data_IF_009451479428
#
_entry.id   IF_009451479428
#
_cell.length_a   1.000
_cell.length_b   1.000
_cell.length_c   1.000
_cell.angle_alpha   90.00
_cell.angle_beta   90.00
_cell.angle_gamma   90.00
#
_symmetry.space_group_name_H-M   'P 1'
#
loop_
_entity.id
_entity.type
_entity.pdbx_description
1 polymer ?
#
# COMPACT_ATOMS: atom_id res chain seq x y z
N UNK A 1 -5.40 -32.69 -35.05
CA UNK A 1 -5.48 -31.06 -35.21
C UNK A 1 -4.65 -30.77 -34.34
N UNK A 2 -3.33 -30.47 -34.41
CA UNK A 2 -2.63 -30.21 -33.78
C UNK A 2 -2.47 -28.37 -33.41
N UNK A 3 -2.93 -28.34 -31.97
CA UNK A 3 -3.25 -26.65 -31.63
C UNK A 3 -2.69 -26.60 -30.44
N UNK A 4 -1.50 -27.43 -30.29
CA UNK A 4 -0.92 -27.06 -28.55
C UNK A 4 0.72 -26.59 -28.42
N UNK A 5 1.17 -25.98 -29.40
CA UNK A 5 2.57 -25.57 -29.09
C UNK A 5 2.89 -24.13 -29.10
N UNK A 6 1.61 -22.85 -29.26
CA UNK A 6 1.55 -21.71 -29.27
C UNK A 6 1.50 -20.92 -28.38
N UNK A 7 0.60 -21.25 -26.81
CA UNK A 7 0.62 -21.37 -25.83
C UNK A 7 1.96 -20.95 -24.59
N UNK A 8 2.31 -21.94 -24.59
CA UNK A 8 3.78 -22.20 -23.85
C UNK A 8 5.11 -21.30 -24.27
N UNK A 9 5.38 -20.31 -25.13
CA UNK A 9 6.38 -19.60 -25.63
C UNK A 9 6.19 -18.24 -25.14
N UNK A 10 4.79 -18.28 -24.86
CA UNK A 10 4.46 -16.78 -24.50
C UNK A 10 4.82 -15.91 -23.04
N UNK A 11 4.94 -17.31 -22.41
CA UNK A 11 4.99 -17.72 -20.51
C UNK A 11 6.31 -17.84 -20.23
N UNK A 12 7.06 -18.08 -20.88
CA UNK A 12 8.75 -17.93 -20.84
C UNK A 12 9.53 -16.91 -20.62
N UNK A 13 8.67 -15.38 -21.45
CA UNK A 13 9.28 -14.44 -21.63
C UNK A 13 8.61 -13.76 -20.33
N UNK A 14 7.33 -14.04 -19.76
CA UNK A 14 7.37 -13.17 -18.62
C UNK A 14 8.16 -13.33 -17.20
N UNK A 15 8.48 -14.93 -17.36
CA UNK A 15 9.56 -15.17 -15.99
C UNK A 15 10.74 -14.58 -15.62
N UNK A 16 11.54 -14.73 -17.13
CA UNK A 16 13.18 -13.85 -17.28
C UNK A 16 12.89 -12.65 -16.52
N UNK A 17 11.87 -11.63 -16.71
CA UNK A 17 11.72 -10.14 -16.42
C UNK A 17 11.64 -10.28 -14.87
N UNK A 18 11.32 -11.29 -13.98
CA UNK A 18 11.36 -10.97 -12.59
C UNK A 18 11.94 -11.74 -11.98
N UNK A 19 12.78 -12.54 -12.39
CA UNK A 19 14.39 -13.52 -11.84
C UNK A 19 15.37 -12.70 -12.23
N UNK A 20 15.13 -11.53 -12.47
CA UNK A 20 16.92 -10.39 -12.53
C UNK A 20 17.12 -9.54 -11.61
N UNK A 21 16.11 -9.34 -10.24
CA UNK A 21 16.13 -8.23 -9.65
C UNK A 21 17.13 -8.75 -8.64
N UNK A 22 18.16 -9.40 -8.35
CA UNK A 22 18.77 -9.35 -7.15
C UNK A 22 20.38 -8.44 -7.70
N UNK A 23 20.21 -7.30 -7.39
CA UNK A 23 21.35 -6.42 -7.77
C UNK A 23 21.32 -5.51 -6.18
N UNK A 24 22.57 -5.50 -5.24
CA UNK A 24 22.47 -4.23 -4.52
C UNK A 24 22.21 -2.96 -4.88
N UNK A 25 21.50 -2.17 -5.94
CA UNK A 25 21.51 -1.02 -6.09
C UNK A 25 20.21 -0.31 -5.56
N UNK A 26 20.36 0.66 -5.64
CA UNK A 26 19.29 1.14 -4.96
C UNK A 26 18.08 1.40 -5.90
N UNK A 27 16.95 1.53 -5.90
CA UNK A 27 15.66 1.59 -6.89
C UNK A 27 16.16 2.85 -7.37
N UNK A 28 15.92 3.01 -8.73
CA UNK A 28 16.05 4.69 -9.55
C UNK A 28 14.54 4.73 -9.66
N UNK A 29 15.19 6.41 -10.04
CA UNK A 29 13.60 7.13 -9.85
C UNK A 29 12.12 6.44 -10.37
N UNK A 30 12.34 5.89 -11.32
CA UNK A 30 11.75 4.92 -12.28
C UNK A 30 11.04 3.96 -11.92
N UNK A 31 11.89 2.95 -11.32
CA UNK A 31 11.51 2.25 -9.91
C UNK A 31 10.63 2.31 -9.13
N UNK A 32 11.03 3.21 -8.46
CA UNK A 32 10.25 4.18 -7.01
C UNK A 32 8.99 4.42 -7.73
N UNK A 33 8.68 5.14 -9.14
CA UNK A 33 7.54 5.49 -9.68
C UNK A 33 6.63 4.56 -9.44
N UNK A 34 6.86 3.43 -10.10
CA UNK A 34 6.47 2.13 -10.53
C UNK A 34 6.21 1.35 -9.16
N UNK A 35 6.60 1.56 -7.87
CA UNK A 35 6.28 0.83 -6.67
C UNK A 35 5.58 2.00 -6.38
N UNK A 36 4.99 3.18 -6.53
CA UNK A 36 4.29 3.94 -6.01
C UNK A 36 3.18 4.01 -6.95
N UNK A 37 3.16 3.78 -7.71
CA UNK A 37 2.04 3.26 -8.80
C UNK A 37 1.28 1.67 -8.10
N UNK A 38 2.11 1.03 -7.54
CA UNK A 38 1.53 -0.28 -7.02
C UNK A 38 0.98 0.42 -6.32
N UNK A 39 1.25 0.53 -4.75
CA UNK A 39 1.33 1.00 -3.74
C UNK A 39 0.03 1.96 -3.75
N UNK A 40 -0.76 2.42 -4.83
CA UNK A 40 -1.92 3.22 -5.00
C UNK A 40 -2.80 2.05 -5.16
N UNK A 41 -2.25 1.22 -5.62
CA UNK A 41 -3.77 0.30 -6.12
C UNK A 41 -3.55 -0.70 -4.71
N UNK A 42 -3.15 -0.99 -4.18
CA UNK A 42 -2.85 -1.40 -2.65
C UNK A 42 -3.66 -0.80 -1.60
N UNK A 43 -3.53 0.60 -1.67
CA UNK A 43 -4.20 1.92 -1.16
C UNK A 43 -6.09 1.57 -1.17
N UNK A 44 -6.36 1.20 -2.78
CA UNK A 44 -7.58 1.59 -3.18
C UNK A 44 -8.13 0.09 -2.48
N UNK A 45 -7.39 -1.08 -2.06
CA UNK A 45 -7.58 -2.14 -1.82
C UNK A 45 -7.88 -2.20 -0.08
N UNK A 46 -8.87 -1.11 0.33
CA UNK A 46 -9.16 -1.13 1.41
C UNK A 46 -8.42 -0.73 2.85
N UNK A 47 -6.87 -0.69 2.34
CA UNK A 47 -6.01 -0.48 3.57
C UNK A 47 -5.71 0.50 3.83
N UNK A 48 -5.40 1.33 5.17
CA UNK A 48 -5.35 2.39 5.63
C UNK A 48 -4.26 3.45 4.78
N UNK A 49 -4.76 4.03 4.62
CA UNK A 49 -3.71 5.45 3.62
C UNK A 49 -2.05 5.76 4.72
N UNK A 50 -1.76 6.03 4.31
CA UNK A 50 -0.39 6.33 4.51
C UNK A 50 0.23 7.68 4.77
N UNK A 51 -0.15 7.76 6.02
CA UNK A 51 -0.50 9.87 6.23
C UNK A 51 0.80 10.06 6.16
N UNK A 52 1.94 9.64 7.00
CA UNK A 52 3.11 10.42 7.26
C UNK A 52 3.45 10.97 5.82
N UNK A 53 3.99 10.41 4.89
CA UNK A 53 4.12 11.07 3.25
C UNK A 53 2.92 12.53 3.67
N UNK A 54 1.96 12.96 3.71
CA UNK A 54 1.38 13.76 2.93
C UNK A 54 1.35 14.50 4.70
N UNK A 55 1.49 14.61 5.61
CA UNK A 55 1.86 15.00 7.00
C UNK A 55 3.43 15.85 6.68
N UNK A 56 4.31 15.30 5.94
CA UNK A 56 5.39 15.65 6.03
C UNK A 56 5.68 16.53 5.02
N UNK A 57 4.72 16.18 3.58
CA UNK A 57 4.86 17.23 2.09
C UNK A 57 4.29 18.66 2.77
N UNK A 58 3.12 18.76 3.72
CA UNK A 58 2.16 20.04 4.12
C UNK A 58 2.89 20.52 6.01
N UNK A 59 4.20 19.95 5.91
CA UNK A 59 4.53 20.52 7.43
C UNK A 59 3.96 21.60 7.63
N UNK A 60 4.50 22.83 6.91
CA UNK A 60 4.52 24.25 6.94
C UNK A 60 3.32 24.64 7.20
N UNK A 61 2.34 24.05 6.83
CA UNK A 61 1.03 23.98 6.69
C UNK A 61 -0.32 23.74 8.03
N UNK A 62 0.78 22.49 8.28
CA UNK A 62 0.21 22.27 9.43
C UNK A 62 0.51 22.64 10.57
N UNK A 63 1.69 23.42 10.44
CA UNK A 63 2.72 24.18 11.65
C UNK A 63 3.11 23.07 12.52
N UNK A 64 3.85 21.79 11.53
CA UNK A 64 4.56 21.21 12.76
C UNK A 64 5.92 21.77 13.23
N UNK A 65 5.98 21.47 14.46
CA UNK A 65 7.47 21.50 15.09
C UNK A 65 8.60 20.69 14.94
N UNK A 66 9.90 21.24 15.42
CA UNK A 66 10.94 20.33 14.70
C UNK A 66 11.62 18.84 15.31
N UNK A 67 10.82 19.01 16.69
CA UNK A 67 10.67 17.84 17.60
C UNK A 67 9.71 16.81 16.74
N UNK A 68 8.24 17.26 16.36
CA UNK A 68 7.27 16.56 15.81
C UNK A 68 7.85 16.04 13.91
N UNK A 69 8.46 16.64 13.72
CA UNK A 69 9.33 16.59 12.41
C UNK A 69 10.61 15.65 12.90
N UNK A 70 10.98 15.52 13.81
CA UNK A 70 12.38 14.78 14.07
C UNK A 70 11.49 13.45 14.48
N UNK A 71 10.60 13.16 15.71
CA UNK A 71 9.87 11.97 15.93
C UNK A 71 9.40 11.11 14.50
N UNK A 72 8.78 12.15 13.57
CA UNK A 72 8.24 11.48 12.50
C UNK A 72 9.49 10.91 11.05
N UNK A 73 10.18 11.54 11.25
CA UNK A 73 11.79 10.72 10.73
C UNK A 73 12.07 9.65 11.29
N UNK A 74 12.42 9.72 12.57
CA UNK A 74 12.59 8.79 13.32
C UNK A 74 11.51 6.73 13.35
N UNK A 75 10.46 7.47 13.05
CA UNK A 75 9.47 6.42 13.24
C UNK A 75 9.79 5.97 11.78
N UNK A 76 9.63 6.77 10.60
CA UNK A 76 10.12 6.33 9.05
C UNK A 76 11.72 5.68 9.14
N UNK A 77 12.29 6.33 9.52
CA UNK A 77 14.08 5.43 9.43
C UNK A 77 14.23 3.84 9.90
N UNK A 78 12.74 3.82 11.17
CA UNK A 78 12.86 2.74 11.74
C UNK A 78 12.12 1.57 10.89
N UNK A 79 10.88 1.90 10.69
CA UNK A 79 9.81 0.78 10.14
C UNK A 79 9.61 1.00 8.26
N UNK A 80 10.29 1.74 7.87
CA UNK A 80 9.83 2.39 6.20
C UNK A 80 10.15 0.87 5.71
N UNK A 81 11.60 0.30 5.81
CA UNK A 81 12.04 -0.71 4.67
C UNK A 81 11.54 -1.83 5.18
N UNK A 82 11.11 -2.49 6.16
CA UNK A 82 10.19 -3.47 6.88
C UNK A 82 8.61 -3.35 6.17
N UNK A 83 7.88 -2.20 5.95
CA UNK A 83 6.80 -1.47 5.72
C UNK A 83 7.42 -1.57 3.97
N UNK A 84 7.94 -1.47 3.38
CA UNK A 84 8.41 -1.82 1.82
C UNK A 84 8.66 -3.37 1.11
N UNK A 85 9.14 -3.65 2.08
CA UNK A 85 9.61 -5.75 2.37
C UNK A 85 7.99 -6.23 2.22
N UNK A 86 7.18 -6.11 3.09
CA UNK A 86 5.77 -6.28 3.03
C UNK A 86 4.90 -6.23 2.07
N UNK A 87 5.35 -4.69 1.68
CA UNK A 87 3.91 -4.24 0.36
C UNK A 87 4.81 -5.22 -0.63
N UNK A 88 5.85 -5.10 -1.15
CA UNK A 88 6.41 -5.82 -2.12
C UNK A 88 6.20 -7.38 -2.33
N UNK A 89 6.10 -8.26 -0.78
CA UNK A 89 5.94 -9.56 -0.99
C UNK A 89 4.23 -10.14 -1.32
N UNK A 90 3.70 -8.67 -0.49
CA UNK A 90 2.03 -8.73 -0.84
C UNK A 90 2.00 -9.02 -2.42
N UNK A 91 2.52 -8.05 -3.07
CA UNK A 91 2.31 -7.51 -4.74
C UNK A 91 2.62 -9.18 -4.78
N UNK A 92 4.00 -9.80 -5.24
CA UNK A 92 4.08 -10.68 -5.58
C UNK A 92 3.44 -12.23 -5.49
N UNK A 93 2.75 -12.21 -3.87
CA UNK A 93 1.88 -13.03 -3.97
C UNK A 93 0.46 -12.94 -4.41
N UNK A 94 -0.07 -11.60 -4.47
CA UNK A 94 -0.99 -11.57 -5.55
C UNK A 94 -1.25 -11.95 -6.82
N UNK A 95 -0.25 -11.88 -7.62
CA UNK A 95 0.04 -12.04 -9.21
C UNK A 95 0.22 -13.47 -9.17
N UNK A 96 1.38 -14.12 -8.38
CA UNK A 96 1.02 -15.61 -7.97
C UNK A 96 0.04 -16.54 -7.61
N UNK A 97 -1.23 -16.11 -6.74
CA UNK A 97 -2.49 -16.34 -6.25
C UNK A 97 -2.82 -15.90 -7.52
N UNK A 98 -2.99 -14.87 -8.61
CA UNK A 98 -4.06 -14.90 -9.55
C UNK A 98 -3.97 -16.14 -10.37
N UNK A 99 -2.49 -16.05 -10.76
CA UNK A 99 -2.27 -17.10 -11.49
C UNK A 99 -2.77 -18.85 -11.49
N UNK A 100 -2.23 -18.93 -10.50
CA UNK A 100 -2.55 -20.22 -9.88
C UNK A 100 -3.78 -20.40 -9.74
N UNK A 101 -4.79 -19.38 -9.43
CA UNK A 101 -6.56 -19.77 -9.42
C UNK A 101 -7.07 -19.90 -10.89
N UNK A 102 -6.34 -19.71 -11.78
CA UNK A 102 -6.42 -20.07 -13.41
C UNK A 102 -6.26 -21.36 -13.53
N UNK A 103 -4.87 -22.18 -12.78
CA UNK A 103 -4.97 -23.47 -13.02
C UNK A 103 -5.93 -25.02 -12.53
N UNK A 104 -6.10 -25.59 -13.62
CA UNK A 104 -7.20 -26.58 -13.14
C UNK A 104 -6.61 -27.67 -12.17
N UNK A 105 -5.14 -27.64 -12.08
CA UNK A 105 -4.91 -28.47 -11.48
C UNK A 105 -4.11 -28.10 -9.75
N UNK A 106 -5.11 -26.62 -9.44
CA UNK A 106 -4.50 -26.01 -8.70
C UNK A 106 -6.35 -26.54 -7.16
N UNK A 107 -6.14 -27.14 -6.33
CA UNK A 107 -7.05 -26.94 -5.30
C UNK A 107 -7.61 -25.88 -4.66
N UNK A 108 -8.99 -26.23 -4.12
CA UNK A 108 -9.03 -24.81 -3.53
C UNK A 108 -8.88 -24.41 -2.08
N UNK A 109 -8.21 -25.80 -1.65
CA UNK A 109 -7.78 -25.51 -0.25
C UNK A 109 -6.38 -24.97 -0.41
N UNK A 110 -5.77 -25.17 -1.30
CA UNK A 110 -4.27 -24.80 -1.64
C UNK A 110 -4.63 -23.21 -2.01
N UNK A 111 -5.44 -22.74 -2.61
CA UNK A 111 -5.65 -21.36 -2.91
C UNK A 111 -6.37 -20.68 -1.21
N UNK A 112 -7.11 -20.90 -0.41
CA UNK A 112 -7.55 -20.67 0.28
C UNK A 112 -5.98 -20.30 1.75
N UNK A 113 -5.17 -21.63 1.39
CA UNK A 113 -3.75 -21.52 2.36
C UNK A 113 -3.20 -20.52 1.62
N UNK A 114 -2.98 -19.93 0.43
CA UNK A 114 -2.70 -18.96 -0.01
C UNK A 114 -3.39 -18.01 0.39
N UNK A 115 -4.35 -17.49 -0.39
CA UNK A 115 -4.78 -16.15 0.53
C UNK A 115 -4.73 -16.01 1.92
N UNK A 116 -4.67 -16.94 2.95
CA UNK A 116 -4.09 -16.64 3.95
C UNK A 116 -3.15 -15.77 4.29
N UNK A 117 -2.05 -16.89 3.94
CA UNK A 117 -1.14 -15.87 4.02
C UNK A 117 -0.57 -14.51 3.27
N UNK A 118 -1.35 -13.87 2.50
CA UNK A 118 -1.20 -12.75 2.07
C UNK A 118 -2.04 -12.39 2.94
N UNK A 119 -3.17 -12.76 3.37
CA UNK A 119 -3.72 -12.16 4.39
C UNK A 119 -2.89 -11.34 5.90
N UNK A 120 -1.95 -12.74 5.97
CA UNK A 120 -1.18 -12.59 7.45
C UNK A 120 -0.22 -11.22 6.93
N UNK A 121 -0.08 -10.81 6.08
CA UNK A 121 0.77 -10.17 5.46
C UNK A 121 0.46 -8.59 5.60
N UNK A 122 -0.86 -8.74 5.04
CA UNK A 122 -1.83 -7.31 4.99
C UNK A 122 -1.89 -6.90 6.23
N UNK A 123 -2.67 -7.66 7.76
CA UNK A 123 -2.10 -7.77 9.32
C UNK A 123 -1.05 -7.43 9.19
N UNK A 124 0.28 -7.75 8.96
CA UNK A 124 1.13 -6.92 9.61
C UNK A 124 1.56 -5.58 8.96
N UNK A 125 1.59 -5.26 7.59
CA UNK A 125 1.31 -3.93 7.40
C UNK A 125 0.14 -3.31 8.38
N UNK A 126 -0.86 -3.44 8.33
CA UNK A 126 -1.87 -2.66 9.14
C UNK A 126 -1.06 -2.25 10.15
N UNK A 127 -0.41 -3.21 10.98
CA UNK A 127 0.15 -2.81 12.51
C UNK A 127 0.95 -1.84 12.24
N UNK A 128 2.01 -1.82 11.23
CA UNK A 128 2.91 -0.93 10.92
C UNK A 128 2.26 0.42 10.13
N UNK A 129 0.97 0.33 9.61
CA UNK A 129 0.70 1.75 9.66
C UNK A 129 -0.19 2.39 10.70
N UNK A 130 -1.06 1.26 11.45
CA UNK A 130 -1.59 1.78 12.78
C UNK A 130 -0.51 2.52 13.99
N UNK A 131 0.81 2.26 13.96
CA UNK A 131 1.92 2.85 14.77
C UNK A 131 2.00 3.99 14.47
N UNK A 132 1.96 4.25 13.01
CA UNK A 132 1.74 5.74 12.42
C UNK A 132 0.73 6.65 12.72
N UNK A 133 -0.11 6.14 12.59
CA UNK A 133 -1.37 6.71 13.16
C UNK A 133 -1.61 7.01 14.46
N UNK A 134 -0.93 6.08 15.43
CA UNK A 134 -0.64 6.30 16.80
C UNK A 134 0.10 7.49 17.01
N UNK A 135 1.21 7.34 16.43
CA UNK A 135 2.20 8.92 16.47
C UNK A 135 1.65 9.99 16.08
N UNK A 136 1.02 9.84 15.39
CA UNK A 136 0.16 11.18 14.69
C UNK A 136 -0.87 11.75 15.66
N UNK A 137 -1.67 10.86 16.31
CA UNK A 137 -2.93 11.22 17.49
C UNK A 137 -2.16 11.53 18.45
N UNK A 138 -1.01 10.78 19.03
CA UNK A 138 -0.70 11.71 20.31
C UNK A 138 0.70 12.76 19.79
N UNK A 139 0.49 13.16 19.00
CA UNK A 139 1.69 14.30 18.71
C UNK A 139 0.98 15.21 18.43
N UNK A 140 -0.16 15.24 17.93
CA UNK A 140 -0.77 16.36 16.78
C UNK A 140 -1.61 17.49 18.17
N UNK A 141 -1.67 18.53 17.68
CA UNK A 141 -2.22 19.62 18.80
C UNK A 141 -3.93 19.84 18.15
N UNK A 142 -4.90 20.50 18.68
CA UNK A 142 -5.78 20.82 17.96
C UNK A 142 -6.07 21.19 16.60
N UNK A 143 -5.46 22.25 17.17
CA UNK A 143 -5.09 23.37 15.83
C UNK A 143 -4.39 22.75 14.52
N UNK A 144 -2.93 21.92 14.60
CA UNK A 144 -2.69 21.00 14.09
C UNK A 144 -3.18 19.78 13.50
N UNK A 145 -4.29 19.67 13.59
CA UNK A 145 -5.85 18.55 13.03
C UNK A 145 -6.60 19.47 12.44
N UNK A 146 -6.97 20.67 12.51
CA UNK A 146 -7.47 21.53 11.87
C UNK A 146 -7.20 21.92 10.25
N UNK A 147 -5.61 22.53 10.51
CA UNK A 147 -4.97 22.17 9.14
C UNK A 147 -4.84 20.74 8.34
N UNK A 148 -4.53 19.94 9.34
CA UNK A 148 -4.47 18.62 8.55
C UNK A 148 -5.76 18.19 7.82
N UNK A 149 -7.29 18.41 8.58
CA UNK A 149 -8.34 18.27 7.40
C UNK A 149 -8.01 19.33 6.54
N UNK A 150 -7.92 20.45 6.89
CA UNK A 150 -7.61 21.25 5.41
C UNK A 150 -6.85 20.88 4.19
N UNK A 151 -5.49 20.44 4.67
CA UNK A 151 -4.74 19.76 3.84
C UNK A 151 -5.18 18.50 3.04
N UNK A 152 -6.27 17.58 4.50
CA UNK A 152 -7.07 16.29 3.47
C UNK A 152 -7.87 17.13 2.41
N UNK A 153 -8.84 17.71 2.56
CA UNK A 153 -10.16 18.42 1.65
C UNK A 153 -9.56 18.96 0.45
N UNK A 154 -8.10 19.44 0.38
CA UNK A 154 -7.59 19.89 -0.83
C UNK A 154 -7.28 19.16 -1.50
N UNK A 155 -7.03 17.56 -1.14
CA UNK A 155 -6.14 16.74 -2.02
C UNK A 155 -7.74 15.43 -2.25
N UNK A 156 -7.47 15.49 -3.88
CA UNK A 156 -8.78 15.21 -4.40
C UNK A 156 -8.84 13.82 -4.41
N UNK A 157 -7.89 12.83 -3.58
CA UNK A 157 -8.04 11.42 -3.99
C UNK A 157 -8.16 11.06 -2.18
N UNK A 158 -7.61 11.89 -1.09
CA UNK A 158 -8.33 12.30 0.41
C UNK A 158 -9.37 12.74 0.77
N UNK A 159 -9.84 13.17 -0.41
CA UNK A 159 -11.14 14.13 -0.80
C UNK A 159 -12.51 13.21 -0.61
N UNK A 160 -11.96 12.20 -1.86
CA UNK A 160 -12.63 11.19 -2.31
C UNK A 160 -12.90 9.96 -1.79
N UNK A 161 -11.94 9.64 -0.32
CA UNK A 161 -12.88 8.58 0.29
C UNK A 161 -13.15 9.41 1.91
N UNK A 162 -13.47 10.68 2.14
CA UNK A 162 -14.34 11.24 3.01
C UNK A 162 -15.74 11.55 2.53
N UNK A 163 -15.90 12.00 0.84
CA UNK A 163 -17.32 11.97 0.65
C UNK A 163 -18.05 10.68 -0.01
N UNK A 164 -17.06 9.62 0.22
CA UNK A 164 -17.55 8.20 0.07
C UNK A 164 -18.59 7.98 1.78
N UNK A 165 -18.11 8.31 2.52
CA UNK A 165 -18.74 8.40 3.65
C UNK A 165 -19.80 8.94 3.80
N UNK A 166 -19.55 9.89 3.84
CA UNK A 166 -20.91 10.66 4.04
C UNK A 166 -22.34 10.45 2.73
N UNK A 167 -21.75 9.98 2.07
CA UNK A 167 -22.84 9.77 1.07
C UNK A 167 -23.34 8.29 1.04
N UNK A 168 -22.60 7.00 2.47
CA UNK A 168 -23.16 5.94 2.87
C UNK A 168 -24.05 6.31 4.10
N UNK A 169 -23.35 7.11 5.09
CA UNK A 169 -24.74 7.79 5.67
C UNK A 169 -26.41 8.36 5.42
N UNK A 170 -26.28 8.68 4.51
CA UNK A 170 -27.48 9.30 3.71
C UNK A 170 -28.57 7.84 3.16
N UNK A 171 -27.89 6.87 3.28
CA UNK A 171 -29.12 5.61 2.80
C UNK A 171 -29.41 5.29 4.37
N UNK A 172 -29.43 5.53 5.14
CA UNK A 172 -29.95 4.31 6.05
C UNK A 172 -30.86 5.04 6.58
N UNK A 173 -31.35 6.10 6.66
CA UNK A 173 -32.55 6.98 7.21
C UNK A 173 -33.89 6.56 6.30
N UNK A 174 -34.41 5.72 5.88
CA UNK A 174 -35.80 5.40 5.43
C UNK A 174 -36.59 4.49 6.04
#
# INVERSE_FOLDING_TARGET
MKLSGLFFTLFLLCTSALAKHNSDHPLSADDWKAVLDKVVLLEDSGLLPTLLPEIMRNRDTIQLTNEQVNAFRTWRKENYTNMVNIMNEIIVKMVHFRVESLSPDISNEHLLAFQSEIHDLQQQLLKIKLSCRKLVITTFTDEQWENFAFVVSDNPQLASLVSQVDNMDLDHSH
#
